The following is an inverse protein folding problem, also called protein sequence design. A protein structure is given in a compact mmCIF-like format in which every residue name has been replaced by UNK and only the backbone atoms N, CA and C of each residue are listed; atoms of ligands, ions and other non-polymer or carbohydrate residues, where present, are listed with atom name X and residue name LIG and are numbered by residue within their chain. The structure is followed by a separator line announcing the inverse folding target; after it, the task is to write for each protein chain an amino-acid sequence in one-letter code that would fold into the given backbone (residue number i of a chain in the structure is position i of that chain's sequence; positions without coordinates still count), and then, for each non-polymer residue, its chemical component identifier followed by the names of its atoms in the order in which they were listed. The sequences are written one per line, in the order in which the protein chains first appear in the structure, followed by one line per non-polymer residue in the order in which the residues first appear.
data_IF_477477545076
#
_entry.id   IF_477477545076
#
_cell.length_a   1.000
_cell.length_b   1.000
_cell.length_c   1.000
_cell.angle_alpha   90.00
_cell.angle_beta   90.00
_cell.angle_gamma   90.00
#
_symmetry.space_group_name_H-M   'P 1'
#
loop_
_entity.id
_entity.type
_entity.pdbx_description
1 polymer ?
#
# COMPACT_ATOMS: atom_id res chain seq x y z
N UNK A 1 12.85 31.87 -8.25
CA UNK A 1 12.61 30.54 -7.95
C UNK A 1 10.75 31.20 -8.27
N UNK A 2 9.79 30.39 -8.90
CA UNK A 2 8.30 30.62 -8.68
C UNK A 2 8.07 29.92 -7.61
N UNK A 3 7.11 30.39 -6.81
CA UNK A 3 6.21 29.62 -5.86
C UNK A 3 5.82 28.36 -6.45
N UNK A 4 5.68 28.49 -7.68
CA UNK A 4 4.99 27.44 -8.93
C UNK A 4 5.84 26.46 -8.86
N UNK A 5 7.07 26.18 -8.71
CA UNK A 5 8.24 25.45 -9.14
C UNK A 5 8.39 24.65 -7.83
N UNK A 6 8.92 25.47 -6.74
CA UNK A 6 8.93 25.06 -5.64
C UNK A 6 7.72 24.06 -4.79
N UNK A 7 6.34 24.13 -4.99
CA UNK A 7 5.23 23.31 -5.32
C UNK A 7 5.33 22.31 -5.86
N UNK A 8 5.76 22.40 -6.92
CA UNK A 8 6.28 21.09 -8.06
C UNK A 8 6.96 20.48 -7.39
N UNK A 9 8.07 21.11 -6.89
CA UNK A 9 9.63 19.89 -6.66
C UNK A 9 8.83 19.48 -5.28
N UNK A 10 7.97 20.00 -4.32
CA UNK A 10 7.69 19.36 -3.15
C UNK A 10 6.99 18.26 -3.37
N UNK A 11 5.62 18.52 -4.38
CA UNK A 11 4.85 17.45 -4.57
C UNK A 11 5.19 16.17 -5.09
N UNK A 12 6.92 16.80 -6.35
CA UNK A 12 7.50 15.42 -6.45
C UNK A 12 8.21 14.67 -5.84
N UNK A 13 9.21 15.61 -4.43
CA UNK A 13 9.75 14.84 -3.33
C UNK A 13 9.11 13.87 -2.65
N UNK A 14 7.55 14.31 -2.56
CA UNK A 14 6.94 13.60 -1.97
C UNK A 14 6.56 12.31 -2.09
N UNK A 15 6.16 12.61 -3.73
CA UNK A 15 5.73 11.02 -4.04
C UNK A 15 7.13 10.18 -4.33
N UNK A 16 8.49 10.89 -4.62
CA UNK A 16 8.91 9.69 -4.57
C UNK A 16 9.91 9.03 -3.42
N UNK A 17 9.53 9.96 -2.32
CA UNK A 17 9.85 9.00 -0.88
C UNK A 17 8.24 8.06 -0.62
N UNK A 18 7.39 8.77 -0.88
CA UNK A 18 6.16 7.80 -0.72
C UNK A 18 6.69 6.44 -1.51
N UNK A 19 7.09 6.53 -2.66
CA UNK A 19 7.36 5.13 -3.35
C UNK A 19 8.60 4.12 -2.82
N UNK A 20 9.32 4.98 -2.43
CA UNK A 20 10.97 4.33 -1.66
C UNK A 20 9.87 3.90 -0.34
N UNK A 21 9.00 4.64 0.64
CA UNK A 21 8.63 3.76 1.48
C UNK A 21 7.68 2.77 0.81
N UNK A 22 7.55 2.83 -0.29
CA UNK A 22 6.24 1.78 -0.63
C UNK A 22 7.09 0.50 -0.68
N UNK A 23 8.33 0.69 -1.45
CA UNK A 23 9.32 -0.38 -1.99
C UNK A 23 10.07 -0.70 -0.80
N UNK A 24 10.05 0.07 0.24
CA UNK A 24 10.68 -0.45 1.34
C UNK A 24 9.90 -1.55 2.35
N UNK A 25 8.47 -0.95 2.20
CA UNK A 25 7.94 -2.20 2.90
C UNK A 25 7.29 -3.42 2.25
N UNK A 26 7.22 -3.38 0.63
CA UNK A 26 7.37 -4.50 0.17
C UNK A 26 8.65 -5.22 -0.05
N UNK A 27 9.94 -5.02 0.70
CA UNK A 27 11.00 -5.56 0.49
C UNK A 27 11.18 -6.21 1.86
N UNK A 28 11.02 -5.22 3.26
CA UNK A 28 11.28 -6.22 4.47
C UNK A 28 10.10 -6.45 5.10
N UNK A 29 8.89 -5.86 5.07
CA UNK A 29 7.44 -6.06 5.53
C UNK A 29 6.68 -7.03 4.92
N UNK A 30 6.60 -7.31 3.52
CA UNK A 30 6.28 -8.18 2.69
C UNK A 30 6.21 -9.32 3.31
N UNK A 31 7.31 -10.02 3.82
CA UNK A 31 7.51 -11.30 4.25
C UNK A 31 7.25 -11.69 5.43
N UNK A 32 7.38 -10.75 6.11
CA UNK A 32 7.11 -10.55 7.27
C UNK A 32 5.28 -10.53 7.81
N UNK A 33 4.63 -9.86 7.01
CA UNK A 33 3.31 -10.30 6.45
C UNK A 33 2.43 -11.45 6.00
N UNK A 34 3.39 -12.15 5.40
CA UNK A 34 3.28 -13.32 4.41
C UNK A 34 3.12 -14.53 5.63
N UNK A 35 4.29 -14.20 6.45
CA UNK A 35 4.18 -15.07 7.59
C UNK A 35 2.89 -15.47 8.54
N UNK A 36 2.46 -14.07 8.80
CA UNK A 36 1.09 -14.08 10.08
C UNK A 36 -0.38 -14.66 9.08
N UNK A 37 -0.27 -14.62 8.02
CA UNK A 37 -1.18 -15.22 7.27
C UNK A 37 -0.97 -16.58 6.35
N UNK A 38 0.04 -17.51 6.92
CA UNK A 38 0.63 -18.71 6.44
C UNK A 38 -0.53 -19.58 5.65
N UNK A 39 -1.44 -19.48 6.96
CA UNK A 39 -2.35 -20.83 6.82
C UNK A 39 -3.76 -20.13 6.40
N UNK A 40 -4.05 -18.76 5.60
CA UNK A 40 -5.20 -17.91 4.88
C UNK A 40 -5.34 -18.75 3.61
N UNK A 41 -6.07 -19.40 2.88
CA UNK A 41 -6.65 -19.89 1.50
C UNK A 41 -6.16 -18.76 0.57
N UNK A 42 -6.48 -17.84 0.76
CA UNK A 42 -6.66 -16.83 -0.07
C UNK A 42 -5.59 -16.19 -0.21
N UNK A 43 -4.28 -15.69 0.81
CA UNK A 43 -2.93 -15.22 0.69
C UNK A 43 -2.25 -16.33 0.04
N UNK A 44 -2.32 -17.91 0.35
CA UNK A 44 -1.68 -18.88 -0.65
C UNK A 44 -2.29 -18.80 -2.08
N UNK A 45 -3.08 -18.84 -2.71
CA UNK A 45 -3.88 -18.62 -3.61
C UNK A 45 -3.11 -17.00 -4.43
N UNK A 46 -2.95 -16.04 -3.88
CA UNK A 46 -2.26 -15.05 -4.51
C UNK A 46 -0.94 -15.58 -4.40
N UNK A 47 -0.32 -15.91 -3.16
CA UNK A 47 1.25 -16.49 -3.50
C UNK A 47 1.21 -17.19 -4.94
N UNK A 48 0.38 -18.48 -4.89
CA UNK A 48 1.12 -19.10 -5.91
C UNK A 48 0.74 -18.36 -7.43
N UNK A 49 -0.54 -18.01 -7.50
CA UNK A 49 -0.82 -17.02 -8.58
C UNK A 49 0.58 -16.21 -8.86
N UNK A 50 1.57 -15.06 -8.06
CA UNK A 50 2.07 -13.94 -7.92
C UNK A 50 3.66 -14.62 -7.78
N UNK A 51 3.99 -16.22 -7.94
CA UNK A 51 4.89 -17.01 -7.84
C UNK A 51 6.40 -16.13 -8.06
N UNK A 52 6.27 -15.28 -9.18
CA UNK A 52 7.65 -15.40 -9.98
C UNK A 52 8.67 -14.37 -9.08
N UNK A 53 8.23 -13.85 -8.33
CA UNK A 53 8.80 -12.92 -7.94
C UNK A 53 9.13 -11.34 -8.46
N UNK A 54 8.85 -10.99 -9.17
CA UNK A 54 8.89 -9.86 -9.44
C UNK A 54 8.67 -8.77 -8.71
N UNK A 55 9.10 -7.51 -8.94
CA UNK A 55 8.72 -6.06 -8.32
C UNK A 55 7.26 -6.14 -8.80
N UNK A 56 6.36 -6.50 -9.96
CA UNK A 56 5.49 -6.18 -9.82
C UNK A 56 4.47 -7.55 -9.21
N UNK A 57 4.96 -8.69 -8.95
CA UNK A 57 4.02 -9.92 -8.15
C UNK A 57 4.17 -9.11 -6.95
N UNK A 58 5.07 -8.71 -6.11
CA UNK A 58 5.20 -8.18 -4.97
C UNK A 58 4.66 -6.96 -4.44
N UNK A 59 4.36 -6.44 -5.46
CA UNK A 59 3.44 -4.89 -5.68
C UNK A 59 1.86 -5.56 -5.35
N UNK A 60 1.75 -6.50 -6.75
CA UNK A 60 0.21 -6.93 -6.16
C UNK A 60 -0.10 -7.77 -4.86
N UNK A 61 0.76 -8.54 -4.34
CA UNK A 61 0.60 -9.12 -3.17
C UNK A 61 0.26 -8.17 -2.12
N UNK A 62 1.61 -7.18 -1.66
CA UNK A 62 0.93 -5.97 -0.75
C UNK A 62 -0.21 -5.30 -0.76
N UNK A 63 -0.71 -5.06 -2.06
CA UNK A 63 -1.63 -4.33 -2.40
C UNK A 63 -2.64 -5.05 -1.79
N UNK A 64 -3.20 -6.45 -1.95
CA UNK A 64 -3.90 -7.15 -1.03
C UNK A 64 -3.86 -7.15 0.44
N UNK A 65 -2.78 -7.20 1.02
CA UNK A 65 -2.48 -6.60 2.56
C UNK A 65 -3.48 -5.26 2.22
N UNK A 66 -2.74 -4.18 2.05
CA UNK A 66 -3.29 -2.88 1.97
C UNK A 66 -4.67 -2.95 1.76
N UNK A 67 -5.49 -3.55 0.64
CA UNK A 67 -6.83 -3.66 0.76
C UNK A 67 -7.58 -4.44 2.06
N UNK A 68 -6.68 -5.33 2.79
CA UNK A 68 -7.56 -6.30 3.33
C UNK A 68 -7.15 -5.51 5.00
N UNK A 69 -6.54 -4.45 5.09
CA UNK A 69 -6.22 -3.06 6.48
C UNK A 69 -6.54 -2.14 5.76
N UNK A 70 -7.19 -1.51 5.02
CA UNK A 70 -8.39 -0.93 4.95
C UNK A 70 -9.55 -0.72 4.21
N UNK A 71 -10.00 -2.02 4.22
CA UNK A 71 -11.45 -2.24 4.26
C UNK A 71 -12.04 -3.89 5.10
N UNK A 72 -11.15 -3.82 6.14
CA UNK A 72 -11.49 -5.24 6.81
C UNK A 72 -12.88 -5.53 6.66
N UNK A 73 -13.89 -5.01 7.49
CA UNK A 73 -14.86 -5.30 7.03
C UNK A 73 -15.63 -6.13 5.93
N UNK A 74 -15.39 -5.50 4.87
CA UNK A 74 -15.88 -5.66 3.55
C UNK A 74 -15.01 -7.52 3.08
N UNK A 75 -13.53 -8.17 3.47
CA UNK A 75 -13.02 -8.88 3.46
C UNK A 75 -13.55 -10.58 4.34
N UNK A 76 -13.65 -9.02 5.64
CA UNK A 76 -13.80 -10.21 6.23
C UNK A 76 -15.31 -10.96 5.98
N UNK A 77 -16.44 -9.96 5.67
CA UNK A 77 -17.67 -10.30 5.38
C UNK A 77 -17.62 -11.56 4.03
N UNK A 78 -16.53 -11.01 3.36
CA UNK A 78 -16.64 -12.32 1.93
C UNK A 78 -15.69 -13.44 2.53
N UNK A 79 -15.43 -13.83 3.73
CA UNK A 79 -15.24 -14.75 4.50
C UNK A 79 -13.53 -15.09 3.59
N UNK A 80 -12.72 -14.23 3.01
CA UNK A 80 -11.30 -14.06 2.53
C UNK A 80 -10.26 -13.84 3.89
N UNK A 81 -10.83 -13.14 4.95
CA UNK A 81 -10.03 -13.18 6.41
C UNK A 81 -10.71 -12.66 6.95
N UNK A 82 -9.99 -13.63 8.55
CA UNK A 82 -11.18 -13.89 9.57
C UNK A 82 -10.13 -12.42 10.54
N UNK A 83 -11.38 -11.76 11.37
CA UNK A 83 -10.96 -11.07 12.06
C UNK A 83 -9.61 -11.35 13.60
N UNK A 84 -9.66 -12.65 13.49
CA UNK A 84 -8.53 -12.90 14.68
C UNK A 84 -7.18 -12.86 14.04
N UNK A 85 -7.17 -13.12 12.40
CA UNK A 85 -5.81 -13.26 11.72
C UNK A 85 -5.52 -11.80 11.54
N UNK A 86 -6.58 -10.81 11.07
CA UNK A 86 -6.13 -9.38 11.23
C UNK A 86 -5.72 -9.20 12.58
N UNK A 87 -6.39 -8.87 13.63
CA UNK A 87 -5.94 -8.81 14.78
C UNK A 87 -4.15 -9.53 15.88
N UNK A 88 -4.11 -10.32 14.74
CA UNK A 88 -2.73 -10.87 15.32
C UNK A 88 -1.79 -10.23 14.81
N UNK A 89 -1.87 -9.11 13.60
CA UNK A 89 -0.77 -8.71 12.92
C UNK A 89 -0.82 -7.15 13.49
N UNK A 90 0.82 -7.23 13.92
CA UNK A 90 0.95 -5.92 14.93
C UNK A 90 0.61 -4.79 14.21
N UNK A 91 0.34 -3.88 15.14
CA UNK A 91 -0.26 -2.16 14.71
C UNK A 91 0.74 -1.65 13.49
N UNK A 92 1.99 -1.73 14.28
CA UNK A 92 3.10 -1.30 13.36
C UNK A 92 3.40 -1.65 11.82
N UNK A 93 3.61 -3.04 11.80
CA UNK A 93 2.81 -3.64 10.29
C UNK A 93 1.80 -3.21 9.51
N UNK A 94 0.73 -2.82 10.35
CA UNK A 94 -0.13 -2.50 9.45
C UNK A 94 -0.51 -1.01 9.35
N UNK A 95 0.15 -0.33 9.99
CA UNK A 95 0.50 1.35 9.70
C UNK A 95 1.73 1.23 8.73
N UNK A 96 2.62 0.63 8.78
CA UNK A 96 3.81 0.15 7.36
C UNK A 96 3.35 -0.07 6.08
N UNK A 97 2.24 -0.84 6.12
CA UNK A 97 1.02 -1.53 4.80
C UNK A 97 0.41 0.02 4.60
N UNK A 98 -0.33 0.60 5.20
CA UNK A 98 -1.16 1.61 4.78
C UNK A 98 -0.85 3.00 4.47
N UNK A 99 0.35 3.12 5.25
CA UNK A 99 0.99 4.51 5.61
C UNK A 99 1.10 5.36 4.00
N UNK A 100 2.00 4.04 3.49
CA UNK A 100 2.67 4.71 2.35
C UNK A 100 1.74 4.87 0.98
N UNK A 101 0.37 3.93 1.22
CA UNK A 101 -0.55 3.74 0.59
C UNK A 101 -1.44 4.92 0.62
N UNK A 102 -1.67 5.71 1.51
CA UNK A 102 -2.15 6.94 2.14
C UNK A 102 -1.60 8.07 1.72
N UNK A 103 0.16 8.13 2.22
CA UNK A 103 0.68 9.22 1.48
C UNK A 103 0.51 9.44 -0.22
N UNK A 104 0.85 8.37 -0.77
CA UNK A 104 0.82 8.32 -2.31
C UNK A 104 -0.76 8.90 -2.79
N UNK A 105 -1.89 8.46 -2.33
CA UNK A 105 -3.33 9.30 -2.63
C UNK A 105 -3.64 10.66 -2.33
N UNK A 106 -2.92 10.95 -1.26
CA UNK A 106 -2.83 12.17 -0.91
C UNK A 106 -1.98 13.05 -1.84
N UNK A 107 -0.39 12.43 -2.79
CA UNK A 107 0.15 13.18 -2.94
C UNK A 107 -0.53 13.07 -4.41
N UNK A 108 -0.93 12.44 -4.73
CA UNK A 108 -2.08 12.18 -6.50
C UNK A 108 -3.08 12.86 -5.95
N UNK A 109 -3.63 13.54 -5.16
CA UNK A 109 -5.28 14.19 -4.92
C UNK A 109 -4.71 15.70 -5.05
N UNK A 110 -3.45 16.00 -4.42
CA UNK A 110 -2.67 17.40 -4.48
C UNK A 110 -2.25 17.81 -5.62
N UNK A 111 -1.50 16.86 -6.21
CA UNK A 111 -1.07 16.93 -7.95
C UNK A 111 -2.34 17.49 -8.72
N UNK A 112 -2.89 16.26 -8.54
CA UNK A 112 -4.38 16.41 -9.76
C UNK A 112 -5.28 18.00 -9.17
N UNK A 113 -5.69 18.09 -7.90
CA UNK A 113 -6.21 19.58 -7.91
C UNK A 113 -5.56 20.96 -8.08
N UNK A 114 -4.03 20.78 -7.82
CA UNK A 114 -3.34 21.58 -8.47
C UNK A 114 -3.19 22.04 -10.15
N UNK A 115 -3.28 20.74 -10.53
CA UNK A 115 -3.10 20.95 -12.48
C UNK A 115 -4.30 21.13 -12.49
N UNK A 116 -5.45 20.73 -12.28
CA UNK A 116 -7.12 20.91 -12.41
C UNK A 116 -7.14 23.03 -12.39
N UNK A 117 -6.78 23.25 -10.90
CA UNK A 117 -7.19 24.77 -10.43
C UNK A 117 -6.26 25.44 -11.47
N UNK A 118 -4.98 25.06 -12.04
CA UNK A 118 -4.26 26.11 -12.72
C UNK A 118 -4.80 25.91 -14.71
N UNK A 119 -5.77 25.10 -15.16
CA UNK A 119 -6.57 25.03 -16.13
C UNK A 119 -7.86 25.81 -16.40
N UNK A 120 -8.51 26.33 -14.97
CA UNK A 120 -9.26 27.16 -14.88
C UNK A 120 -8.94 28.66 -14.28
#
# INVERSE_FOLDING_TARGET
MSLYTLILIVLALGMYVSLGLTLYGQYKKLDELESYFSENETVQYYKRFWGRNKLIDRTMRMGVFVQFFTWPGHFVKSGETTREELDSVPLALKRWATWPFYFSVIYFMALTTWVVWRKW
#
